data_IF_388569393056
#
_entry.id   IF_388569393056
#
_cell.length_a   1.000
_cell.length_b   1.000
_cell.length_c   1.000
_cell.angle_alpha   90.00
_cell.angle_beta   90.00
_cell.angle_gamma   90.00
#
_symmetry.space_group_name_H-M   'P 1'
#
loop_
_entity.id
_entity.type
_entity.pdbx_description
1 polymer ?
#
# COMPACT_ATOMS: atom_id res chain seq x y z
N UNK A 1 -7.06 -21.04 -9.21
CA UNK A 1 -7.49 -19.85 -8.06
C UNK A 1 -6.39 -19.35 -7.79
N UNK A 2 -5.39 -18.22 -7.71
CA UNK A 2 -4.09 -17.82 -8.20
C UNK A 2 -3.69 -17.57 -6.80
N UNK A 3 -2.35 -18.13 -6.18
CA UNK A 3 -1.84 -18.40 -4.86
C UNK A 3 -1.78 -16.46 -4.78
N UNK A 4 -1.78 -16.12 -5.44
CA UNK A 4 -1.28 -14.06 -5.49
C UNK A 4 -2.02 -13.63 -4.56
N UNK A 5 -3.16 -13.87 -4.87
CA UNK A 5 -4.79 -13.43 -4.42
C UNK A 5 -4.79 -13.62 -2.47
N UNK A 6 -4.42 -15.11 -2.30
CA UNK A 6 -4.14 -15.57 -1.26
C UNK A 6 -2.87 -15.05 -0.15
N UNK A 7 -1.98 -14.75 -1.09
CA UNK A 7 -0.69 -13.90 -0.01
C UNK A 7 -0.92 -12.49 0.20
N UNK A 8 -1.61 -11.83 -0.41
CA UNK A 8 -1.92 -10.82 -0.30
C UNK A 8 -3.46 -10.81 1.26
N UNK A 9 -4.12 -11.56 1.18
CA UNK A 9 -5.27 -12.00 1.97
C UNK A 9 -4.65 -12.33 3.10
N UNK A 10 -3.58 -12.91 2.65
CA UNK A 10 -3.11 -13.22 4.63
C UNK A 10 -2.22 -12.09 5.28
N UNK A 11 -2.01 -11.08 4.28
CA UNK A 11 -0.85 -9.99 4.84
C UNK A 11 -1.97 -9.02 5.61
N UNK A 12 -3.46 -8.85 4.48
CA UNK A 12 -4.52 -7.99 5.30
C UNK A 12 -4.91 -8.54 6.95
N UNK A 13 -5.08 -10.07 6.58
CA UNK A 13 -5.69 -10.90 7.98
C UNK A 13 -4.63 -10.84 9.13
N UNK A 14 -3.34 -10.93 8.78
CA UNK A 14 -2.12 -10.84 9.83
C UNK A 14 -1.99 -9.09 10.11
N UNK A 15 -2.34 -8.03 9.36
CA UNK A 15 -2.62 -6.91 9.99
C UNK A 15 -3.42 -6.17 10.00
N UNK A 16 -4.34 -6.70 11.45
CA UNK A 16 -5.81 -6.07 11.31
C UNK A 16 -5.67 -4.81 12.22
N UNK A 17 -5.63 -3.84 11.25
CA UNK A 17 -6.08 -2.18 11.57
C UNK A 17 -7.70 -3.05 11.81
N UNK A 18 -8.36 -2.10 12.55
CA UNK A 18 -9.60 -1.43 12.72
C UNK A 18 -9.87 -0.60 11.66
N UNK A 19 -9.37 -0.28 10.59
CA UNK A 19 -9.74 0.63 9.34
C UNK A 19 -9.98 -0.54 7.75
N UNK A 20 -11.26 -0.37 7.92
CA UNK A 20 -11.91 -1.10 7.09
C UNK A 20 -11.20 -0.16 5.51
N UNK A 21 -11.38 0.84 5.41
CA UNK A 21 -11.45 1.56 4.55
C UNK A 21 -10.08 1.57 3.41
N UNK A 22 -8.88 1.68 5.02
CA UNK A 22 -7.41 1.39 4.46
C UNK A 22 -7.56 0.17 3.50
N UNK A 23 -8.04 -1.22 4.60
CA UNK A 23 -7.55 -2.14 3.62
C UNK A 23 -8.52 -2.64 2.55
N UNK A 24 -9.53 -2.14 2.23
CA UNK A 24 -10.11 -2.09 0.73
C UNK A 24 -9.39 -1.42 -0.11
N UNK A 25 -8.54 0.01 0.37
CA UNK A 25 -7.71 0.86 -0.71
C UNK A 25 -6.29 0.02 -1.27
N UNK A 26 -5.96 -0.45 -0.04
CA UNK A 26 -4.88 -1.55 -0.41
C UNK A 26 -5.00 -2.77 -1.29
N UNK A 27 -6.04 -3.57 -1.12
CA UNK A 27 -6.30 -4.81 -1.43
C UNK A 27 -6.68 -4.07 -3.05
N UNK A 28 -7.05 -2.86 -3.45
CA UNK A 28 -7.50 -2.62 -4.29
C UNK A 28 -6.27 -2.03 -5.48
N UNK A 29 -5.31 -1.50 -4.60
CA UNK A 29 -3.89 -1.27 -4.94
C UNK A 29 -3.26 -1.97 -5.23
N UNK A 30 -3.22 -3.78 -4.69
CA UNK A 30 -2.84 -4.39 -4.83
C UNK A 30 -2.86 -5.51 -6.08
N UNK A 31 -3.90 -4.79 -6.48
CA UNK A 31 -4.18 -5.75 -8.52
C UNK A 31 -3.32 -5.00 -9.30
N UNK A 32 -2.57 -3.85 -8.57
CA UNK A 32 -1.44 -3.59 -9.50
C UNK A 32 -0.42 -3.77 -9.36
N UNK A 33 0.62 -4.07 -10.44
CA UNK A 33 1.51 -4.71 -10.25
C UNK A 33 2.75 -4.17 -9.64
N UNK A 34 2.79 -2.47 -9.65
CA UNK A 34 3.76 -2.03 -8.88
C UNK A 34 3.54 -1.85 -7.49
N UNK A 35 2.54 -1.71 -6.66
CA UNK A 35 1.98 -1.86 -5.90
C UNK A 35 2.13 -3.28 -5.24
N UNK A 36 1.97 -4.10 -5.35
CA UNK A 36 2.03 -5.63 -5.27
C UNK A 36 3.58 -5.76 -4.84
N UNK A 37 4.25 -5.71 -5.87
CA UNK A 37 6.11 -5.86 -5.76
C UNK A 37 6.38 -4.82 -4.64
N UNK A 38 5.85 -3.69 -4.23
CA UNK A 38 6.48 -2.69 -3.22
C UNK A 38 5.98 -3.64 -1.56
N UNK A 39 4.38 -4.11 -1.71
CA UNK A 39 3.65 -4.54 -0.99
C UNK A 39 3.63 -5.59 -0.33
N UNK A 40 4.50 -6.95 -0.93
CA UNK A 40 5.19 -7.92 -0.76
C UNK A 40 6.15 -7.90 -0.17
N UNK A 41 7.43 -6.63 0.10
CA UNK A 41 8.48 -6.46 0.39
C UNK A 41 8.20 -6.56 2.18
N UNK A 42 8.37 -7.00 2.88
CA UNK A 42 7.52 -7.03 4.35
C UNK A 42 8.78 -6.04 5.18
N UNK A 43 9.42 -4.77 4.62
CA UNK A 43 10.03 -3.66 5.59
C UNK A 43 8.68 -3.23 4.64
N UNK A 44 8.33 -2.50 3.44
CA UNK A 44 7.71 -1.69 3.10
C UNK A 44 6.29 -2.52 3.15
N UNK A 45 5.64 -3.28 3.67
CA UNK A 45 4.56 -3.94 4.36
C UNK A 45 4.12 -2.86 5.55
N UNK A 46 5.06 -3.34 6.28
CA UNK A 46 4.98 -3.02 7.64
C UNK A 46 4.74 -1.56 8.12
N UNK A 47 5.91 -0.70 7.07
CA UNK A 47 5.66 0.46 6.61
C UNK A 47 3.79 0.90 6.25
N UNK A 48 3.69 0.52 5.73
CA UNK A 48 2.52 1.13 4.66
C UNK A 48 1.23 0.77 5.54
N UNK A 49 1.37 -0.25 6.52
CA UNK A 49 0.47 -0.42 7.76
C UNK A 49 0.26 0.53 9.15
N UNK A 50 1.73 1.33 9.32
CA UNK A 50 2.20 2.03 10.65
C UNK A 50 2.47 3.54 10.55
N UNK A 51 2.91 3.32 9.08
CA UNK A 51 3.46 4.85 8.83
C UNK A 51 1.99 5.91 8.80
N UNK A 52 1.75 7.56 9.79
CA UNK A 52 0.71 7.90 9.44
C UNK A 52 0.48 8.28 8.15
N UNK A 53 1.50 9.33 7.41
CA UNK A 53 1.50 10.11 6.04
C UNK A 53 1.32 9.33 5.12
N UNK A 54 1.57 8.00 5.30
CA UNK A 54 1.27 6.89 4.00
C UNK A 54 -0.11 6.42 4.24
N UNK A 55 -0.55 5.86 5.21
CA UNK A 55 -1.78 5.66 5.71
C UNK A 55 -3.24 7.17 5.23
N UNK A 56 -2.86 8.22 5.65
CA UNK A 56 -3.38 9.28 5.37
C UNK A 56 -3.75 9.64 3.89
N UNK A 57 -2.21 9.29 2.88
CA UNK A 57 -2.04 9.59 1.30
C UNK A 57 -3.29 8.11 0.72
N UNK A 58 -3.17 7.14 1.15
CA UNK A 58 -4.02 5.83 0.74
C UNK A 58 -5.14 5.82 1.03
N UNK A 59 -6.00 6.52 2.25
CA UNK A 59 -7.02 6.80 2.65
C UNK A 59 -7.95 8.40 2.17
N UNK A 60 -7.08 8.84 1.08
CA UNK A 60 -7.95 10.10 0.33
C UNK A 60 -8.28 9.57 -0.80
N UNK A 61 -9.54 9.63 -1.04
CA UNK A 61 -10.10 9.39 -2.05
C UNK A 61 -9.45 10.08 -3.55
N UNK A 62 -9.20 10.90 -2.83
CA UNK A 62 -8.69 11.92 -4.31
C UNK A 62 -7.23 11.45 -4.92
N UNK A 63 -6.60 10.73 -4.01
CA UNK A 63 -5.14 10.04 -3.68
C UNK A 63 -5.42 9.14 -4.41
N UNK A 64 -6.21 7.99 -3.93
CA UNK A 64 -6.75 6.98 -4.57
C UNK A 64 -6.53 6.81 -6.12
N UNK A 65 -7.97 8.02 -6.81
CA UNK A 65 -7.37 7.97 -7.78
C UNK A 65 -6.86 8.06 -8.46
N UNK A 66 -5.58 9.56 -8.19
CA UNK A 66 -4.69 9.43 -8.81
C UNK A 66 -3.56 8.43 -8.67
N UNK A 67 -3.79 7.80 -8.12
CA UNK A 67 -2.34 6.18 -7.90
C UNK A 67 -3.07 5.24 -8.98
N UNK A 68 -4.17 5.50 -9.31
CA UNK A 68 -5.49 4.28 -10.08
C UNK A 68 -4.97 4.95 -11.84
N UNK A 69 -5.04 5.91 -11.74
CA UNK A 69 -4.92 6.44 -13.19
C UNK A 69 -3.67 7.22 -13.87
N UNK A 70 -2.52 7.61 -12.94
CA UNK A 70 -1.61 8.48 -13.35
C UNK A 70 0.01 7.54 -12.58
N UNK A 71 0.43 7.10 -13.51
CA UNK A 71 1.48 6.81 -13.47
C UNK A 71 2.81 7.15 -12.78
N UNK A 72 3.06 8.73 -12.79
CA UNK A 72 3.67 9.86 -12.14
C UNK A 72 3.41 9.73 -11.02
N UNK A 73 2.29 9.69 -10.40
CA UNK A 73 1.84 9.66 -9.13
C UNK A 73 2.33 8.69 -8.30
N UNK A 74 2.33 7.39 -9.09
CA UNK A 74 3.11 5.76 -8.29
C UNK A 74 3.58 5.98 -8.30
N UNK A 75 4.74 6.67 -9.30
CA UNK A 75 6.49 6.49 -8.83
C UNK A 75 6.46 7.64 -7.73
N UNK A 76 6.17 8.68 -7.38
CA UNK A 76 5.55 9.75 -6.37
C UNK A 76 5.29 9.02 -5.36
N UNK A 77 4.37 8.49 -5.22
CA UNK A 77 4.26 7.20 -3.99
C UNK A 77 5.33 6.19 -3.51
N UNK A 78 5.72 5.48 -4.70
CA UNK A 78 7.11 4.69 -4.33
C UNK A 78 8.20 5.16 -3.25
N UNK A 79 8.49 6.58 -3.97
CA UNK A 79 9.50 7.39 -3.72
C UNK A 79 8.98 7.90 -1.93
N UNK A 80 8.17 7.91 -1.83
CA UNK A 80 7.19 8.43 -0.37
C UNK A 80 7.37 7.36 0.58
N UNK A 81 6.92 6.23 0.11
CA UNK A 81 7.50 4.77 0.82
C UNK A 81 9.00 4.81 1.21
N UNK A 82 9.38 4.94 -0.16
CA UNK A 82 11.11 5.14 0.06
C UNK A 82 11.54 5.51 0.94
N UNK A 83 11.68 7.13 1.07
CA UNK A 83 11.85 8.32 1.93
C UNK A 83 11.67 7.99 3.42
N UNK A 84 10.25 7.85 4.02
CA UNK A 84 9.82 7.13 4.82
C UNK A 84 10.53 5.99 5.64
N UNK A 85 10.55 5.28 4.65
CA UNK A 85 11.26 3.79 5.29
C UNK A 85 12.90 4.66 5.94
N UNK A 86 13.84 5.10 5.17
CA UNK A 86 14.90 5.90 5.05
C UNK A 86 14.87 6.93 6.38
N UNK A 87 13.97 7.37 6.67
CA UNK A 87 14.17 8.12 8.28
C UNK A 87 14.00 7.23 9.23
N UNK A 88 13.14 6.14 9.12
CA UNK A 88 14.06 4.87 9.95
C UNK A 88 14.72 4.29 10.86
N UNK A 89 16.18 4.33 9.79
CA UNK A 89 17.31 4.34 9.81
C UNK A 89 18.13 5.29 10.19
#
# INVERSE_FOLDING_TARGET
MSLLFDVIMDIITFYPRNDMKLKHHIAKLSEFEWFRKLHEDTKYTKLIWSNRKIKKFILSSTNMEALIKCEKKQKEFVHLVHDEYKKRR
#
